data_IF_233487665315
#
_entry.id   IF_233487665315
#
_cell.length_a   1.000
_cell.length_b   1.000
_cell.length_c   1.000
_cell.angle_alpha   90.00
_cell.angle_beta   90.00
_cell.angle_gamma   90.00
#
_symmetry.space_group_name_H-M   'P 1'
#
loop_
_entity.id
_entity.type
_entity.pdbx_description
1 polymer ?
#
# COMPACT_ATOMS: atom_id res chain seq x y z
N UNK A 1 -44.63 -0.99 -6.36
CA UNK A 1 -43.66 -1.93 -6.41
C UNK A 1 -42.41 -0.83 -6.02
N UNK A 2 -41.41 -1.06 -4.95
CA UNK A 2 -40.91 0.00 -4.08
C UNK A 2 -39.53 -0.82 -4.84
N UNK A 3 -38.24 -1.01 -5.68
CA UNK A 3 -37.35 -1.30 -5.97
C UNK A 3 -36.20 -0.13 -5.91
N UNK A 4 -36.45 0.59 -4.28
CA UNK A 4 -35.05 1.30 -3.68
C UNK A 4 -34.59 -0.01 -3.34
N UNK A 5 -32.85 -0.22 -4.32
CA UNK A 5 -32.10 -0.78 -4.23
C UNK A 5 -31.20 0.55 -3.18
N UNK A 6 -30.45 0.49 -1.89
CA UNK A 6 -29.96 1.17 -1.20
C UNK A 6 -28.27 1.53 -2.05
N UNK A 7 -28.81 2.92 -2.24
CA UNK A 7 -27.26 3.21 -2.88
C UNK A 7 -26.62 3.27 -1.84
N UNK A 8 -26.66 3.13 -0.67
CA UNK A 8 -25.95 3.93 0.53
C UNK A 8 -25.09 2.66 0.41
N UNK A 9 -25.15 1.43 1.25
CA UNK A 9 -24.80 0.02 1.08
C UNK A 9 -23.64 -0.21 0.06
N UNK A 10 -23.46 0.43 -1.20
CA UNK A 10 -22.89 0.27 -2.08
C UNK A 10 -20.80 1.35 -1.71
N UNK A 11 -22.04 2.28 -1.32
CA UNK A 11 -20.98 3.60 -1.57
C UNK A 11 -19.83 3.15 0.06
N UNK A 12 -20.48 2.33 1.17
CA UNK A 12 -19.80 2.31 2.21
C UNK A 12 -18.85 0.82 1.98
N UNK A 13 -19.48 0.01 1.40
CA UNK A 13 -18.25 -1.22 0.82
C UNK A 13 -17.16 -0.77 0.76
N UNK A 14 -17.51 0.14 -0.72
CA UNK A 14 -16.27 0.72 -1.65
C UNK A 14 -15.48 2.00 -0.88
N UNK A 15 -15.97 2.53 0.28
CA UNK A 15 -15.36 3.54 1.23
C UNK A 15 -14.64 2.55 2.10
N UNK A 16 -14.53 1.25 2.44
CA UNK A 16 -14.22 0.44 3.52
C UNK A 16 -12.88 -0.13 2.84
N UNK A 17 -13.25 -0.76 1.46
CA UNK A 17 -12.18 -1.10 0.64
C UNK A 17 -10.98 -0.51 -0.36
N UNK A 18 -11.09 0.84 -0.09
CA UNK A 18 -10.31 2.16 -0.39
C UNK A 18 -9.52 2.36 0.39
N UNK A 19 -10.01 2.33 1.91
CA UNK A 19 -9.48 2.98 3.15
C UNK A 19 -8.72 1.85 3.51
N UNK A 20 -8.77 0.65 3.65
CA UNK A 20 -7.79 -0.74 3.58
C UNK A 20 -6.92 -0.71 2.64
N UNK A 21 -6.75 -0.48 1.78
CA UNK A 21 -5.74 -0.82 0.36
C UNK A 21 -5.22 0.35 0.65
N UNK A 22 -5.54 1.63 1.06
CA UNK A 22 -4.52 2.86 1.17
C UNK A 22 -3.65 2.61 2.57
N UNK A 23 -4.51 1.94 3.76
CA UNK A 23 -3.61 1.44 4.81
C UNK A 23 -2.65 0.48 4.93
N UNK A 24 -2.94 -0.48 3.86
CA UNK A 24 -1.93 -1.68 3.35
C UNK A 24 -0.47 -1.57 2.50
N UNK A 25 -0.89 -0.46 1.79
CA UNK A 25 -0.14 0.32 0.65
C UNK A 25 1.15 1.33 2.23
N UNK A 26 0.45 2.01 2.86
CA UNK A 26 1.08 2.73 3.88
C UNK A 26 1.97 2.11 4.62
N UNK A 27 1.34 1.00 4.95
CA UNK A 27 2.05 -0.14 5.65
C UNK A 27 3.33 -0.88 5.29
N UNK A 28 3.24 -1.30 3.77
CA UNK A 28 4.48 -1.47 3.01
C UNK A 28 4.97 -0.17 2.47
N UNK A 29 4.91 0.43 2.41
CA UNK A 29 5.94 1.90 3.00
C UNK A 29 6.49 1.53 3.71
N UNK A 30 6.04 2.07 5.13
CA UNK A 30 6.71 2.13 6.38
C UNK A 30 7.73 0.67 6.36
N UNK A 31 7.20 -0.64 6.38
CA UNK A 31 7.67 -1.02 6.58
C UNK A 31 9.16 -1.20 5.70
N UNK A 32 9.28 -0.61 4.43
CA UNK A 32 10.40 -0.64 3.63
C UNK A 32 11.59 0.36 4.38
N UNK A 33 10.83 1.77 4.65
CA UNK A 33 11.57 2.52 5.14
C UNK A 33 12.18 2.40 6.10
N UNK A 34 11.73 1.12 7.51
CA UNK A 34 12.59 1.30 8.11
C UNK A 34 13.31 0.02 8.35
N UNK A 35 13.66 -0.60 7.02
CA UNK A 35 14.37 -1.99 6.50
C UNK A 35 15.16 -0.90 6.02
N UNK A 36 15.23 -0.45 5.10
CA UNK A 36 16.30 0.79 4.51
C UNK A 36 16.99 1.62 5.87
N UNK A 37 16.33 2.06 6.61
CA UNK A 37 17.09 2.90 7.56
C UNK A 37 17.78 1.94 8.45
N UNK A 38 17.46 0.53 8.30
CA UNK A 38 18.06 -0.45 9.23
C UNK A 38 19.70 -0.77 8.11
N UNK A 39 19.61 -0.45 7.05
CA UNK A 39 20.48 -0.52 5.81
C UNK A 39 20.90 -1.66 5.33
N UNK A 40 19.47 -2.40 5.33
CA UNK A 40 19.14 -3.45 4.05
C UNK A 40 18.79 -3.33 2.92
N UNK A 41 19.21 -4.15 2.04
CA UNK A 41 19.48 -4.01 0.32
C UNK A 41 18.31 -4.44 0.09
N UNK A 42 17.86 -4.00 -1.40
CA UNK A 42 16.76 -4.07 -1.63
C UNK A 42 16.51 -5.23 -2.04
N UNK A 43 17.18 -6.75 -2.27
CA UNK A 43 16.86 -8.29 -2.09
C UNK A 43 16.35 -9.00 -0.73
N UNK A 44 17.05 -8.24 0.16
CA UNK A 44 16.73 -8.68 1.76
C UNK A 44 15.63 -8.09 2.06
N UNK A 45 14.94 -6.50 1.64
CA UNK A 45 14.01 -6.32 1.94
C UNK A 45 12.62 -7.01 1.15
N UNK A 46 13.05 -7.24 -0.11
CA UNK A 46 12.09 -8.47 -0.59
C UNK A 46 11.56 -9.59 -0.43
N UNK A 47 12.83 -10.66 0.30
CA UNK A 47 12.78 -11.96 1.04
C UNK A 47 11.68 -11.30 2.02
N UNK A 48 12.30 -10.55 2.79
CA UNK A 48 11.45 -10.38 4.23
C UNK A 48 10.15 -9.31 4.25
N UNK A 49 9.66 -9.34 3.17
CA UNK A 49 8.04 -8.76 2.71
C UNK A 49 7.30 -9.14 1.92
N UNK A 50 8.19 -10.63 1.51
CA UNK A 50 7.56 -11.79 0.21
C UNK A 50 7.23 -11.27 -0.80
N UNK A 51 8.13 -10.00 -1.37
CA UNK A 51 7.35 -8.92 -2.48
C UNK A 51 7.93 -8.74 -3.82
N UNK A 52 8.21 -8.51 -4.88
CA UNK A 52 8.75 -8.50 -5.70
C UNK A 52 10.13 -7.46 -5.36
N UNK A 53 10.82 -7.92 -5.96
CA UNK A 53 12.26 -6.78 -6.00
C UNK A 53 11.90 -5.35 -6.82
N UNK A 54 10.59 -5.65 -8.05
CA UNK A 54 10.77 -4.56 -9.23
C UNK A 54 9.23 -3.89 -7.78
N UNK A 55 8.65 -4.27 -7.25
CA UNK A 55 7.57 -3.67 -6.51
C UNK A 55 8.07 -2.57 -5.43
N UNK A 56 8.86 -3.52 -4.67
CA UNK A 56 9.75 -2.73 -3.40
C UNK A 56 10.58 -1.25 -4.13
N UNK A 57 11.46 -1.52 -5.68
CA UNK A 57 11.88 -0.57 -6.22
C UNK A 57 11.29 0.44 -6.51
N UNK A 58 9.60 0.16 -7.26
CA UNK A 58 8.99 1.27 -7.58
C UNK A 58 8.40 1.77 -6.44
N UNK A 59 8.18 1.35 -5.03
CA UNK A 59 7.78 1.96 -3.82
C UNK A 59 8.84 3.04 -3.06
N UNK A 60 10.14 2.15 -3.32
CA UNK A 60 11.34 3.29 -2.38
C UNK A 60 11.31 4.60 -3.62
N UNK A 61 11.15 4.20 -4.90
CA UNK A 61 11.29 5.56 -5.93
C UNK A 61 10.25 6.59 -5.57
N UNK A 62 9.08 5.99 -5.72
CA UNK A 62 8.19 6.95 -5.24
C UNK A 62 8.31 7.59 -3.75
N UNK A 63 8.78 6.89 -2.54
CA UNK A 63 9.14 7.76 -1.39
C UNK A 63 10.55 8.67 -1.87
N UNK A 64 11.24 8.46 -2.65
CA UNK A 64 12.36 9.64 -2.99
C UNK A 64 11.87 10.83 -3.88
N UNK A 65 11.29 10.53 -4.50
CA UNK A 65 10.50 11.57 -5.41
C UNK A 65 9.34 12.34 -5.05
N UNK A 66 8.82 11.95 -3.83
CA UNK A 66 7.80 13.26 -2.72
C UNK A 66 8.50 14.15 -2.30
N UNK A 67 10.19 14.30 -2.40
CA UNK A 67 10.83 15.68 -1.39
C UNK A 67 11.05 16.94 -2.99
N UNK A 68 10.86 16.24 -3.65
CA UNK A 68 10.75 17.90 -5.16
C UNK A 68 9.63 18.78 -5.33
#
# INVERSE_FOLDING_TARGET
MNQMCNLSDYVEELGIQKGLEQGKERLLRLQIEKKLAKGLSLPEIADALEEKEKTIRKIIGAIKHTTE
#
